data_IF_551793315268
#
_entry.id   IF_551793315268
#
_cell.length_a   1.000
_cell.length_b   1.000
_cell.length_c   1.000
_cell.angle_alpha   90.00
_cell.angle_beta   90.00
_cell.angle_gamma   90.00
#
_symmetry.space_group_name_H-M   'P 1'
#
loop_
_entity.id
_entity.type
_entity.pdbx_description
1 polymer ?
#
# COMPACT_ATOMS: atom_id res chain seq x y z
N UNK A 1 12.59 5.07 24.43
CA UNK A 1 12.33 4.11 23.53
C UNK A 1 12.45 4.88 22.06
N UNK A 2 13.01 3.47 21.40
CA UNK A 2 13.08 4.01 20.10
C UNK A 2 11.64 4.24 19.26
N UNK A 3 11.14 5.10 18.90
CA UNK A 3 9.71 5.67 17.82
C UNK A 3 9.34 4.25 17.15
N UNK A 4 8.44 3.71 17.14
CA UNK A 4 7.41 2.43 16.55
C UNK A 4 7.36 2.90 14.55
N UNK A 5 7.62 1.77 14.11
CA UNK A 5 8.27 2.45 12.58
C UNK A 5 6.70 2.29 11.92
N UNK A 6 6.08 2.98 11.19
CA UNK A 6 4.50 3.35 10.56
C UNK A 6 4.51 2.40 8.97
N UNK A 7 4.00 2.02 8.62
CA UNK A 7 3.69 0.97 7.71
C UNK A 7 2.50 1.44 6.56
N UNK A 8 2.88 1.78 5.42
CA UNK A 8 2.30 2.15 4.51
C UNK A 8 2.35 1.33 3.25
N UNK A 9 1.20 0.19 2.69
CA UNK A 9 1.12 -0.64 1.86
C UNK A 9 0.56 0.10 0.55
N UNK A 10 1.42 0.49 -0.29
CA UNK A 10 0.49 1.40 -1.55
C UNK A 10 0.41 0.39 -2.44
N UNK A 11 -1.26 -0.07 -2.71
CA UNK A 11 -1.69 -0.87 -3.31
C UNK A 11 -2.69 -1.88 -2.88
N UNK A 12 -3.58 -1.90 -3.37
CA UNK A 12 -5.09 -2.85 -2.72
C UNK A 12 -5.25 -4.23 -3.71
N UNK A 13 -4.09 -4.24 -4.81
CA UNK A 13 -4.83 -5.87 -5.87
C UNK A 13 -4.74 -6.85 -5.16
N UNK A 14 -4.88 -7.95 -5.63
CA UNK A 14 -4.65 -9.29 -5.17
C UNK A 14 -3.61 -9.83 -4.08
N UNK A 15 -2.52 -9.27 -4.96
CA UNK A 15 -1.35 -9.73 -4.12
C UNK A 15 -0.53 -8.55 -2.51
N UNK A 16 -1.47 -7.18 -3.28
CA UNK A 16 -1.47 -6.24 -1.85
C UNK A 16 -2.08 -6.46 -1.00
N UNK A 17 -3.53 -6.94 -1.13
CA UNK A 17 -4.56 -7.80 -0.02
C UNK A 17 -3.96 -8.51 0.75
N UNK A 18 -3.08 -9.66 -0.02
CA UNK A 18 -2.63 -11.12 0.21
C UNK A 18 -1.19 -10.35 1.53
N UNK A 19 -0.50 -9.63 0.98
CA UNK A 19 0.46 -8.84 2.02
C UNK A 19 0.32 -7.94 2.64
N UNK A 20 -0.76 -6.81 2.48
CA UNK A 20 -1.90 -6.69 4.22
C UNK A 20 -2.01 -7.63 5.36
N UNK A 21 -2.69 -8.78 4.89
CA UNK A 21 -2.76 -9.69 5.99
C UNK A 21 -1.47 -9.99 6.79
N UNK A 22 -0.42 -10.36 5.75
CA UNK A 22 1.09 -10.81 6.75
C UNK A 22 1.33 -9.88 7.51
N UNK A 23 1.58 -8.16 6.71
CA UNK A 23 1.95 -7.05 7.32
C UNK A 23 1.48 -6.55 8.75
N UNK A 24 0.17 -6.57 8.16
CA UNK A 24 -1.11 -6.24 9.44
C UNK A 24 -1.07 -7.11 10.93
N UNK A 25 -0.83 -8.74 11.12
CA UNK A 25 -0.53 -9.46 11.98
C UNK A 25 0.68 -9.27 12.67
N UNK A 26 1.82 -9.40 11.42
CA UNK A 26 3.23 -8.94 12.39
C UNK A 26 3.16 -7.43 12.94
N UNK A 27 2.73 -6.81 11.98
CA UNK A 27 2.87 -5.40 13.08
C UNK A 27 2.17 -5.04 14.19
N UNK A 28 0.78 -6.00 14.33
CA UNK A 28 0.29 -6.05 15.73
C UNK A 28 1.03 -7.11 16.56
N UNK A 29 1.78 -8.06 16.41
CA UNK A 29 2.15 -9.17 16.98
C UNK A 29 4.31 -8.34 17.69
N UNK A 30 4.44 -7.42 16.54
CA UNK A 30 6.20 -6.75 16.75
C UNK A 30 5.77 -5.77 17.58
N UNK A 31 6.83 -5.47 18.78
CA UNK A 31 6.74 -4.21 18.79
C UNK A 31 7.48 -3.01 18.78
N UNK A 32 8.18 -3.47 17.72
CA UNK A 32 8.66 -2.07 16.88
C UNK A 32 7.86 -1.52 15.94
N UNK A 33 6.79 -2.02 15.49
CA UNK A 33 6.07 -1.39 14.45
C UNK A 33 4.76 -0.73 15.34
N UNK A 34 4.20 0.35 14.80
CA UNK A 34 2.76 1.00 15.08
C UNK A 34 1.89 -0.59 14.64
N UNK A 35 0.82 -0.72 15.62
CA UNK A 35 -0.16 -1.98 14.98
C UNK A 35 -1.37 -1.26 13.47
N UNK A 36 -1.65 0.23 13.53
CA UNK A 36 -2.22 0.44 12.74
C UNK A 36 -1.27 0.43 11.40
N UNK A 37 -1.71 -0.12 10.34
CA UNK A 37 -0.77 -0.23 9.32
C UNK A 37 -2.42 0.11 7.55
N UNK A 38 -1.22 1.39 7.10
CA UNK A 38 -2.52 1.97 6.20
C UNK A 38 -1.79 1.17 4.72
N UNK A 39 -3.33 1.07 3.84
CA UNK A 39 -3.11 0.34 3.06
C UNK A 39 -4.26 1.45 1.55
N UNK A 40 -3.32 2.03 0.66
CA UNK A 40 -3.88 2.70 -0.17
C UNK A 40 -4.64 1.86 -0.88
N UNK A 41 -6.06 2.22 -0.97
CA UNK A 41 -6.93 2.30 -1.79
C UNK A 41 -7.46 2.32 -3.37
N UNK A 42 -7.53 2.02 -4.14
CA UNK A 42 -8.13 2.83 -4.78
C UNK A 42 -9.35 2.90 -5.37
N UNK A 43 -10.09 4.16 -5.27
CA UNK A 43 -11.55 4.03 -4.99
C UNK A 43 -12.35 3.30 -5.80
N UNK A 44 -13.26 2.70 -5.48
CA UNK A 44 -14.13 1.89 -6.22
C UNK A 44 -15.71 1.60 -5.55
N UNK A 45 -16.95 1.74 -6.35
CA UNK A 45 -18.53 1.30 -5.95
C UNK A 45 -18.41 0.32 -6.46
N UNK A 46 -18.88 -0.49 -5.16
CA UNK A 46 -19.40 -1.93 -5.49
C UNK A 46 -21.18 -1.93 -4.72
N UNK A 47 -22.08 -2.31 -5.12
CA UNK A 47 -23.09 -2.25 -5.17
C UNK A 47 -23.70 -0.66 -4.52
N UNK A 48 -23.34 0.46 -4.79
CA UNK A 48 -23.49 1.46 -4.29
C UNK A 48 -22.68 1.84 -3.37
N UNK A 49 -21.35 1.30 -2.55
CA UNK A 49 -20.90 1.56 -1.32
C UNK A 49 -19.09 1.78 -1.56
N UNK A 50 -18.55 2.36 -1.43
CA UNK A 50 -17.45 2.74 -1.35
C UNK A 50 -16.51 1.34 -0.95
N UNK A 51 -15.51 0.92 -2.21
CA UNK A 51 -14.31 -0.26 -1.26
C UNK A 51 -13.80 -0.42 -0.07
N UNK A 52 -13.16 1.17 -0.06
CA UNK A 52 -12.44 1.29 1.46
C UNK A 52 -13.38 1.06 2.60
N UNK A 53 -14.76 1.60 2.47
CA UNK A 53 -15.78 1.76 3.51
C UNK A 53 -16.02 -0.11 3.89
N UNK A 54 -16.45 -0.48 2.61
CA UNK A 54 -16.76 -2.22 2.77
C UNK A 54 -15.21 -2.79 3.32
N UNK A 55 -14.08 -2.57 3.16
CA UNK A 55 -13.08 -3.16 3.78
C UNK A 55 -12.66 -2.54 5.40
N UNK A 56 -12.80 -1.42 4.98
CA UNK A 56 -12.68 -0.68 6.87
C UNK A 56 -14.00 -1.29 7.64
N UNK A 57 -15.08 -2.03 7.50
CA UNK A 57 -16.52 -2.46 8.07
C UNK A 57 -16.22 -3.76 8.23
N UNK A 58 -15.84 -4.13 7.31
CA UNK A 58 -15.83 -6.20 7.02
C UNK A 58 -14.24 -6.72 7.17
N UNK A 59 -13.50 -5.73 6.94
CA UNK A 59 -12.39 -6.53 6.81
C UNK A 59 -12.06 -7.21 6.22
N UNK A 60 -12.29 -7.10 4.69
CA UNK A 60 -12.27 -8.12 3.29
C UNK A 60 -12.15 -7.08 2.13
N UNK A 61 -11.19 -7.79 1.41
CA UNK A 61 -11.50 -6.93 0.27
C UNK A 61 -11.98 -7.56 -0.99
N UNK A 62 -13.16 -7.40 -0.86
CA UNK A 62 -14.70 -8.36 -1.35
C UNK A 62 -14.07 -8.37 -3.09
N UNK A 63 -13.85 -7.65 -3.70
CA UNK A 63 -13.25 -7.69 -4.92
C UNK A 63 -11.97 -8.31 -5.20
N UNK A 64 -10.78 -7.99 -4.17
CA UNK A 64 -9.34 -8.68 -4.99
C UNK A 64 -9.18 -9.66 -4.35
N UNK A 65 -9.67 -9.76 -2.90
CA UNK A 65 -9.30 -10.98 -2.57
C UNK A 65 -10.64 -11.71 -1.52
N UNK A 66 -12.04 -12.01 -2.07
CA UNK A 66 -12.64 -12.42 -1.80
C UNK A 66 -12.66 -13.80 -0.92
N UNK A 67 -13.05 -13.87 0.49
CA UNK A 67 -13.29 -14.81 1.41
C UNK A 67 -11.72 -14.56 2.51
N UNK A 68 -11.32 -13.59 2.50
CA UNK A 68 -9.83 -13.52 3.29
C UNK A 68 -10.14 -12.52 4.27
N UNK A 69 -10.22 -13.10 5.52
CA UNK A 69 -10.08 -11.39 6.39
C UNK A 69 -8.77 -10.68 6.47
N UNK A 70 -8.80 -9.59 6.22
CA UNK A 70 -7.72 -8.66 6.57
C UNK A 70 -7.44 -8.64 8.66
N UNK A 71 -6.29 -8.18 8.54
CA UNK A 71 -6.39 -7.86 10.29
C UNK A 71 -7.20 -6.52 10.34
N UNK A 72 -7.34 -6.21 11.89
CA UNK A 72 -8.20 -5.12 11.62
C UNK A 72 -7.72 -3.58 11.83
N UNK A 73 -6.37 -4.13 12.47
CA UNK A 73 -5.48 -2.93 11.95
C UNK A 73 -5.21 -2.66 10.88
N UNK A 74 -5.36 -3.11 9.91
CA UNK A 74 -5.28 -3.04 8.35
C UNK A 74 -6.45 -1.95 8.18
N UNK A 75 -6.00 -0.62 7.55
CA UNK A 75 -6.74 0.49 7.43
C UNK A 75 -6.93 0.74 5.73
N UNK A 76 -8.00 1.02 5.21
CA UNK A 76 -8.20 0.96 3.91
C UNK A 76 -8.56 2.80 3.57
N UNK A 77 -7.88 3.15 2.90
CA UNK A 77 -7.29 4.88 2.82
C UNK A 77 -7.58 4.69 1.28
N UNK A 78 -8.59 6.04 0.88
CA UNK A 78 -8.60 6.32 -0.57
C UNK A 78 -7.86 7.26 -0.96
N UNK A 79 -7.11 8.00 -0.21
CA UNK A 79 -6.42 8.93 -0.54
C UNK A 79 -4.62 8.59 -0.49
N UNK A 80 -3.78 8.61 -1.69
CA UNK A 80 -2.29 8.15 -1.50
C UNK A 80 -1.76 8.75 -0.61
N UNK A 81 -1.48 10.07 -0.73
CA UNK A 81 -0.93 11.07 0.00
C UNK A 81 -1.41 11.04 2.04
N UNK A 82 -2.89 10.94 1.97
CA UNK A 82 -2.67 10.55 3.35
C UNK A 82 -3.02 9.35 3.94
N UNK A 83 -2.23 8.28 3.34
CA UNK A 83 -2.51 6.93 3.44
C UNK A 83 -0.26 6.62 3.53
N UNK A 84 0.16 7.58 2.95
CA UNK A 84 1.33 7.43 3.34
C UNK A 84 2.18 8.73 3.55
N UNK A 85 1.81 9.96 4.23
CA UNK A 85 1.69 10.81 5.18
C UNK A 85 2.81 10.72 5.94
N UNK A 86 2.37 9.49 6.63
CA UNK A 86 3.28 9.26 7.97
C UNK A 86 4.07 7.80 7.81
N UNK A 87 4.20 6.89 6.89
CA UNK A 87 4.91 5.90 6.33
C UNK A 87 6.68 6.43 7.06
N UNK A 88 7.06 5.37 7.81
CA UNK A 88 8.80 4.79 7.65
C UNK A 88 9.22 4.09 6.41
N UNK A 89 7.83 3.02 6.14
CA UNK A 89 7.98 2.12 5.32
C UNK A 89 7.11 2.03 4.51
N UNK A 90 7.06 2.47 3.15
CA UNK A 90 6.04 2.70 2.01
C UNK A 90 6.48 0.49 1.31
N UNK A 91 5.61 0.15 1.14
CA UNK A 91 5.36 -1.15 0.34
C UNK A 91 4.56 -0.65 -1.18
N UNK A 92 5.16 -0.59 -1.85
CA UNK A 92 4.67 -0.50 -3.29
C UNK A 92 4.20 -2.12 -4.12
N UNK A 93 2.88 -2.28 -4.27
CA UNK A 93 2.70 -3.24 -4.82
C UNK A 93 1.06 -3.09 -5.48
N UNK A 94 1.86 -2.09 -7.00
CA UNK A 94 1.04 -1.89 -7.56
C UNK A 94 1.30 -2.43 -8.95
N UNK A 95 0.62 -2.25 -10.06
CA UNK A 95 0.84 -2.40 -11.31
C UNK A 95 1.85 -1.57 -11.54
N UNK A 96 2.81 -2.11 -12.75
CA UNK A 96 3.90 -0.73 -13.15
C UNK A 96 3.93 0.37 -13.36
N UNK A 97 2.71 0.46 -14.15
CA UNK A 97 1.87 1.55 -15.04
C UNK A 97 2.13 2.48 -14.39
N UNK A 98 1.23 2.32 -13.45
CA UNK A 98 1.08 3.50 -12.27
C UNK A 98 1.85 4.40 -11.59
N UNK A 99 3.01 3.41 -11.18
CA UNK A 99 4.51 4.43 -10.50
C UNK A 99 4.92 5.20 -10.92
N UNK A 100 4.96 5.97 -11.97
CA UNK A 100 5.14 7.02 -12.37
C UNK A 100 4.16 8.41 -11.62
N UNK A 101 3.08 8.10 -11.95
CA UNK A 101 1.72 9.08 -11.10
C UNK A 101 2.13 9.10 -9.22
N UNK A 102 2.01 7.89 -8.60
CA UNK A 102 2.11 7.99 -7.77
C UNK A 102 3.50 8.32 -6.94
N UNK A 103 4.48 7.98 -7.31
CA UNK A 103 5.73 9.11 -6.87
C UNK A 103 5.48 10.21 -7.43
N UNK A 104 4.79 10.88 -8.07
CA UNK A 104 4.56 12.62 -8.68
C UNK A 104 3.44 12.83 -7.32
N UNK A 105 2.88 12.40 -7.17
CA UNK A 105 1.61 12.34 -5.71
C UNK A 105 2.72 12.27 -4.59
N UNK A 106 3.27 11.90 -4.28
CA UNK A 106 3.66 11.44 -3.33
C UNK A 106 5.37 12.33 -2.73
N UNK A 107 5.77 12.80 -4.28
CA UNK A 107 6.88 13.81 -4.24
C UNK A 107 7.08 15.00 -3.43
N UNK A 108 8.07 15.27 -2.30
CA UNK A 108 7.77 15.91 -1.07
C UNK A 108 6.67 16.04 0.01
N UNK A 109 5.88 15.00 0.00
CA UNK A 109 4.80 14.75 0.93
C UNK A 109 5.16 13.72 1.48
N UNK A 110 6.07 12.80 1.68
CA UNK A 110 6.07 11.45 2.96
C UNK A 110 7.48 12.07 3.95
N UNK A 111 7.79 11.01 4.79
CA UNK A 111 8.98 11.26 5.36
C UNK A 111 10.13 11.24 4.75
N UNK A 112 11.04 12.23 5.32
CA UNK A 112 11.93 12.44 4.33
C UNK A 112 13.16 11.23 4.55
N UNK A 113 13.22 10.43 5.59
CA UNK A 113 13.77 9.21 6.21
C UNK A 113 12.71 7.77 5.74
N UNK A 114 11.89 7.66 4.89
CA UNK A 114 11.05 7.01 4.66
C UNK A 114 11.95 5.44 3.72
N UNK A 115 11.53 4.17 3.97
CA UNK A 115 12.29 3.33 3.02
C UNK A 115 11.12 2.84 2.60
N UNK A 116 11.26 2.50 0.68
CA UNK A 116 10.32 1.96 -0.25
C UNK A 116 11.17 0.64 -0.34
N UNK A 117 9.68 -0.67 -0.54
CA UNK A 117 10.14 -2.12 -0.88
C UNK A 117 9.51 -2.01 -2.15
N UNK A 118 9.69 -2.87 -3.50
CA UNK A 118 8.91 -3.13 -4.37
C UNK A 118 9.00 -4.16 -4.44
N UNK A 119 7.20 -4.62 -4.40
CA UNK A 119 6.97 -6.22 -4.35
C UNK A 119 6.58 -6.33 -5.72
N UNK A 120 6.70 -5.37 -7.26
CA UNK A 120 5.98 -5.23 -8.10
C UNK A 120 7.33 -6.21 -9.42
N UNK A 121 6.83 -6.95 -9.95
CA UNK A 121 7.22 -7.72 -11.11
C UNK A 121 7.13 -6.84 -12.18
N UNK A 122 8.38 -6.98 -12.96
CA UNK A 122 8.52 -6.39 -14.60
C UNK A 122 9.42 -5.65 -14.65
N UNK A 123 9.39 -4.46 -15.68
CA UNK A 123 10.98 -3.53 -15.72
C UNK A 123 9.97 -2.69 -16.98
N UNK A 124 10.32 -1.15 -16.90
CA UNK A 124 9.91 -0.46 -17.63
C UNK A 124 10.32 -0.61 -18.63
N UNK A 125 10.56 0.97 -19.50
CA UNK A 125 10.99 1.11 -21.03
C UNK A 125 12.13 1.94 -20.64
N UNK A 126 13.41 1.65 -21.20
CA UNK A 126 14.48 2.92 -20.95
C UNK A 126 13.98 4.17 -22.25
N UNK A 127 14.98 5.33 -22.16
CA UNK A 127 14.57 6.61 -23.09
C UNK A 127 15.51 5.80 -24.31
N UNK A 128 15.63 5.77 -25.12
CA UNK A 128 15.79 5.23 -26.36
C UNK A 128 15.90 3.96 -26.97
N UNK A 129 15.01 3.49 -26.43
CA UNK A 129 14.36 1.61 -26.58
C UNK A 129 15.39 0.66 -25.82
N UNK A 130 14.78 -0.07 -25.01
CA UNK A 130 15.62 -0.69 -24.05
C UNK A 130 14.19 -1.50 -23.04
N UNK A 131 15.14 -2.09 -21.95
CA UNK A 131 14.51 -2.79 -20.41
C UNK A 131 15.35 -1.40 -19.30
N UNK A 132 14.62 -0.95 -18.49
CA UNK A 132 14.81 -0.11 -17.39
C UNK A 132 14.05 -0.91 -15.76
N UNK A 133 14.76 -0.75 -14.70
CA UNK A 133 13.92 -1.35 -13.28
C UNK A 133 13.38 -0.40 -13.09
N UNK A 134 12.26 -0.54 -12.77
CA UNK A 134 10.77 0.36 -11.84
C UNK A 134 11.61 0.57 -11.11
N UNK A 135 12.52 -0.06 -10.12
CA UNK A 135 13.06 0.92 -8.87
C UNK A 135 13.71 2.07 -9.35
N UNK A 136 13.65 1.99 -10.46
CA UNK A 136 14.87 3.32 -10.65
C UNK A 136 13.96 4.48 -10.85
N UNK A 137 12.29 4.47 -11.14
CA UNK A 137 11.59 5.67 -11.38
C UNK A 137 11.42 6.31 -10.15
#
# INVERSE_FOLDING_TARGET
MADKVNVCIVGSGNWGSAIAKIVGANASALPEFEERVTMFVYEEMIDGKKLTEIINETHENVKYLKGHKLPPNVVAVPDLVEAAKNADILIFVVPHQFIPNFCKQLLGKIKPNAIAISLIKGFDKAEGGGIDLISHI
#
